data_IF_804126335998
#
_entry.id   IF_804126335998
#
_cell.length_a   1.000
_cell.length_b   1.000
_cell.length_c   1.000
_cell.angle_alpha   90.00
_cell.angle_beta   90.00
_cell.angle_gamma   90.00
#
_symmetry.space_group_name_H-M   'P 1'
#
loop_
_entity.id
_entity.type
_entity.pdbx_description
1 polymer ?
#
# COMPACT_ATOMS: atom_id res chain seq x y z
N UNK A 1 4.96 -0.29 -23.35
CA UNK A 1 5.40 0.92 -22.28
C UNK A 1 6.42 0.37 -21.86
N UNK A 2 6.18 -0.43 -20.87
CA UNK A 2 7.61 -1.19 -20.12
C UNK A 2 8.67 -1.85 -21.18
N UNK A 3 8.80 -2.17 -22.08
CA UNK A 3 9.34 -3.14 -22.70
C UNK A 3 10.47 -2.22 -23.75
N UNK A 4 9.69 -0.97 -24.13
CA UNK A 4 10.61 -0.03 -24.63
C UNK A 4 11.64 0.65 -23.61
N UNK A 5 11.35 0.42 -22.49
CA UNK A 5 12.24 1.41 -21.16
C UNK A 5 13.85 0.14 -21.34
N UNK A 6 12.68 -0.74 -21.10
CA UNK A 6 13.86 -2.09 -20.86
C UNK A 6 14.77 -2.32 -21.80
N UNK A 7 14.62 -2.19 -23.10
CA UNK A 7 15.19 -2.11 -24.47
C UNK A 7 16.13 -1.00 -24.55
N UNK A 8 15.65 0.14 -24.15
CA UNK A 8 16.65 1.18 -24.05
C UNK A 8 17.79 0.94 -23.12
N UNK A 9 17.18 0.94 -21.80
CA UNK A 9 18.28 0.52 -20.46
C UNK A 9 18.82 -0.86 -21.19
N UNK A 10 18.60 -1.41 -21.50
CA UNK A 10 19.66 -2.83 -21.92
C UNK A 10 20.72 -2.34 -23.06
N UNK A 11 19.81 -1.20 -24.30
CA UNK A 11 21.08 -0.93 -25.00
C UNK A 11 22.17 0.30 -24.58
N UNK A 12 21.95 0.77 -23.54
CA UNK A 12 22.73 1.14 -22.47
C UNK A 12 23.85 0.58 -21.73
N UNK A 13 23.94 -0.72 -21.91
CA UNK A 13 24.35 -2.12 -20.99
C UNK A 13 23.90 -2.00 -19.76
N UNK A 14 22.67 -1.71 -19.44
CA UNK A 14 22.23 -2.18 -18.26
C UNK A 14 21.60 -3.74 -18.06
N UNK A 15 22.00 -4.56 -17.49
CA UNK A 15 21.70 -6.23 -17.03
C UNK A 15 21.00 -6.16 -15.88
N UNK A 16 20.65 -5.59 -15.24
CA UNK A 16 19.91 -5.90 -14.09
C UNK A 16 18.93 -4.78 -13.62
N UNK A 17 17.60 -5.38 -13.59
CA UNK A 17 16.41 -4.03 -14.17
C UNK A 17 15.16 -4.45 -13.04
N UNK A 18 14.92 -3.35 -12.24
CA UNK A 18 14.18 -3.55 -11.10
C UNK A 18 12.64 -2.87 -11.33
N UNK A 19 11.92 -3.35 -11.63
CA UNK A 19 10.31 -2.62 -11.76
C UNK A 19 9.53 -2.39 -10.91
N UNK A 20 9.45 -1.14 -10.41
CA UNK A 20 8.23 -0.73 -9.56
C UNK A 20 7.20 -0.45 -10.02
N UNK A 21 5.76 -1.16 -9.58
CA UNK A 21 4.83 -1.16 -10.56
C UNK A 21 3.55 -1.12 -9.52
N UNK A 22 2.54 0.02 -9.50
CA UNK A 22 1.47 0.16 -9.08
C UNK A 22 -0.23 -0.73 -9.24
N UNK A 23 0.46 -1.68 -10.64
CA UNK A 23 -0.81 -2.49 -11.02
C UNK A 23 -1.37 -3.58 -10.08
N UNK A 24 -1.02 -4.10 -8.85
CA UNK A 24 -1.40 -4.95 -8.16
C UNK A 24 -0.73 -6.55 -8.73
N UNK A 25 -1.02 -7.05 -7.92
CA UNK A 25 -0.59 -8.63 -8.10
C UNK A 25 -0.76 -9.09 -9.50
N UNK A 26 -1.95 -9.34 -9.47
CA UNK A 26 -2.67 -9.91 -11.08
C UNK A 26 -1.76 -8.95 -12.42
N UNK A 27 -2.09 -7.49 -11.93
CA UNK A 27 -0.93 -7.28 -13.17
C UNK A 27 0.39 -7.37 -13.25
N UNK A 28 0.87 -7.35 -12.32
CA UNK A 28 2.49 -7.40 -12.21
C UNK A 28 2.72 -9.30 -12.71
N UNK A 29 1.69 -10.06 -12.63
CA UNK A 29 2.29 -11.36 -13.28
C UNK A 29 2.06 -11.35 -14.73
N UNK A 30 0.82 -10.79 -15.06
CA UNK A 30 0.20 -10.14 -16.78
C UNK A 30 1.86 -9.82 -17.23
N UNK A 31 2.44 -8.76 -16.44
CA UNK A 31 3.29 -7.65 -16.89
C UNK A 31 5.00 -8.83 -17.19
N UNK A 32 4.97 -9.73 -16.03
CA UNK A 32 5.91 -10.73 -15.81
C UNK A 32 5.79 -11.37 -17.05
N UNK A 33 4.93 -12.22 -17.73
CA UNK A 33 4.92 -13.17 -18.91
C UNK A 33 5.01 -12.32 -19.78
N UNK A 34 4.84 -10.87 -20.02
CA UNK A 34 4.57 -10.43 -21.31
C UNK A 34 6.14 -9.82 -21.48
N UNK A 35 6.64 -8.86 -20.60
CA UNK A 35 8.26 -8.06 -20.76
C UNK A 35 9.47 -9.24 -20.42
N UNK A 36 10.11 -9.37 -20.97
CA UNK A 36 11.37 -9.75 -21.05
C UNK A 36 12.57 -8.71 -20.56
N UNK A 37 13.56 -9.01 -19.85
CA UNK A 37 14.47 -8.49 -18.99
C UNK A 37 14.26 -7.74 -17.92
N UNK A 38 13.18 -7.96 -17.26
CA UNK A 38 13.07 -7.75 -15.99
C UNK A 38 13.34 -8.78 -15.01
N UNK A 39 14.04 -8.53 -14.00
CA UNK A 39 14.44 -9.43 -13.09
C UNK A 39 13.87 -9.57 -11.82
N UNK A 40 13.07 -8.25 -11.25
CA UNK A 40 12.12 -8.06 -9.96
C UNK A 40 11.99 -7.11 -10.14
N UNK A 41 10.38 -7.34 -9.58
CA UNK A 41 9.08 -6.52 -9.45
C UNK A 41 8.59 -6.38 -8.37
N UNK A 42 8.71 -4.98 -7.55
CA UNK A 42 7.85 -4.64 -6.53
C UNK A 42 6.72 -3.79 -6.95
N UNK A 43 5.62 -4.60 -6.13
CA UNK A 43 4.81 -4.21 -5.92
C UNK A 43 4.34 -3.77 -5.18
N UNK A 44 3.18 -1.83 -5.26
CA UNK A 44 2.77 -1.41 -4.42
C UNK A 44 1.28 -0.97 -4.39
N UNK A 45 0.47 -1.54 -5.09
CA UNK A 45 -0.72 -1.38 -5.37
C UNK A 45 -1.18 -2.54 -4.18
N UNK A 46 -2.32 -2.44 -3.43
CA UNK A 46 -2.87 -4.02 -2.72
C UNK A 46 -2.46 -4.07 -1.16
N UNK A 47 -3.00 -5.24 -0.34
CA UNK A 47 -2.53 -4.93 0.80
C UNK A 47 -2.08 -6.87 0.97
N UNK A 48 -1.81 -7.31 0.02
CA UNK A 48 -1.35 -8.81 -0.14
C UNK A 48 0.13 -8.80 0.99
N UNK A 49 0.57 -9.57 1.97
CA UNK A 49 1.42 -9.86 2.15
C UNK A 49 1.67 -11.17 1.40
N UNK A 50 3.53 -11.20 1.06
CA UNK A 50 4.11 -12.64 0.54
C UNK A 50 5.24 -12.77 1.87
N UNK A 51 5.26 -14.19 2.10
CA UNK A 51 6.34 -14.70 3.32
C UNK A 51 6.18 -15.79 2.67
N UNK A 52 7.10 -16.55 3.66
CA UNK A 52 7.56 -17.96 3.35
C UNK A 52 6.91 -18.18 5.27
N UNK A 53 7.47 -17.40 6.16
CA UNK A 53 7.04 -17.59 7.49
C UNK A 53 5.98 -17.48 8.31
N UNK A 54 4.84 -16.14 7.56
CA UNK A 54 3.71 -16.52 8.10
C UNK A 54 2.30 -17.69 7.40
N UNK A 55 1.97 -17.83 8.02
CA UNK A 55 1.15 -19.05 7.89
C UNK A 55 -0.38 -18.12 7.02
N UNK A 56 -0.72 -16.94 7.32
CA UNK A 56 -1.74 -16.33 6.58
C UNK A 56 -1.30 -15.33 5.63
N UNK A 57 0.03 -15.91 5.22
CA UNK A 57 0.96 -15.01 3.83
C UNK A 57 -0.31 -15.60 2.47
N UNK A 58 -0.50 -14.52 1.73
CA UNK A 58 -1.53 -14.84 0.55
C UNK A 58 -0.70 -15.58 -0.85
N UNK A 59 0.69 -14.85 -0.39
CA UNK A 59 1.66 -15.93 -1.65
C UNK A 59 3.47 -16.11 -0.98
N UNK A 60 4.53 -16.72 -1.42
CA UNK A 60 5.66 -17.06 -1.18
C UNK A 60 6.44 -15.92 -1.45
N UNK A 61 7.40 -15.58 -0.22
CA UNK A 61 7.96 -14.78 -0.50
C UNK A 61 10.09 -14.95 -1.65
N UNK A 62 9.97 -14.47 -2.62
CA UNK A 62 9.25 -14.04 -3.47
C UNK A 62 8.16 -14.97 -4.20
N UNK A 63 7.38 -14.39 -4.78
CA UNK A 63 6.96 -15.30 -5.68
C UNK A 63 7.32 -15.41 -6.90
N UNK A 64 7.82 -16.78 -7.59
CA UNK A 64 8.43 -16.82 -9.01
C UNK A 64 7.45 -16.99 -10.29
N UNK A 65 8.04 -16.24 -11.06
CA UNK A 65 7.29 -16.13 -12.67
C UNK A 65 7.90 -16.28 -13.74
N UNK A 66 7.77 -16.79 -14.41
CA UNK A 66 8.95 -17.13 -16.06
C UNK A 66 8.59 -15.95 -17.08
N UNK A 67 9.36 -15.34 -17.52
CA UNK A 67 9.20 -14.17 -18.23
C UNK A 67 8.69 -14.59 -19.67
N UNK A 68 8.35 -13.88 -20.47
CA UNK A 68 8.34 -14.58 -22.11
C UNK A 68 9.43 -15.20 -22.60
N UNK A 69 10.35 -14.69 -22.44
CA UNK A 69 11.83 -15.28 -22.97
C UNK A 69 12.21 -16.53 -21.60
N UNK A 70 11.10 -16.82 -20.77
CA UNK A 70 11.66 -18.00 -19.77
C UNK A 70 12.76 -17.81 -18.80
N UNK A 71 12.97 -16.09 -18.55
CA UNK A 71 13.73 -15.47 -17.48
C UNK A 71 13.26 -15.59 -16.43
N UNK A 72 13.89 -15.62 -14.98
CA UNK A 72 13.30 -15.99 -13.75
C UNK A 72 13.02 -14.03 -13.43
N UNK A 73 11.70 -14.19 -13.02
CA UNK A 73 10.91 -13.05 -12.42
C UNK A 73 10.79 -13.08 -10.83
N UNK A 74 11.51 -12.17 -10.05
CA UNK A 74 10.95 -12.19 -8.80
C UNK A 74 9.93 -10.85 -8.92
N UNK A 75 8.59 -11.74 -7.91
CA UNK A 75 7.42 -10.45 -7.57
C UNK A 75 7.82 -10.52 -6.17
N UNK A 76 7.61 -9.17 -5.50
CA UNK A 76 7.77 -8.73 -4.25
C UNK A 76 6.64 -8.02 -3.57
N UNK A 77 5.55 -8.15 -2.57
CA UNK A 77 5.30 -7.14 -1.95
C UNK A 77 5.12 -7.64 -0.24
N UNK A 78 4.77 -6.30 0.44
CA UNK A 78 5.49 -6.57 1.83
C UNK A 78 3.94 -5.97 2.58
N UNK A 79 2.54 -6.11 2.18
CA UNK A 79 1.73 -5.65 3.07
C UNK A 79 1.29 -4.21 3.09
N UNK A 80 0.71 -3.47 3.68
CA UNK A 80 0.37 -2.48 4.12
C UNK A 80 -0.01 -1.80 5.16
N UNK A 81 0.18 -0.12 5.51
CA UNK A 81 0.81 0.43 6.85
C UNK A 81 1.61 0.39 7.03
N UNK A 82 3.00 0.20 6.44
CA UNK A 82 4.02 -0.12 7.30
C UNK A 82 4.10 -1.51 7.92
N UNK A 83 3.36 -2.26 8.17
CA UNK A 83 3.37 -3.02 8.99
C UNK A 83 4.90 -4.14 8.84
N UNK A 84 4.96 -4.55 7.44
CA UNK A 84 6.09 -5.41 7.02
C UNK A 84 7.23 -4.66 6.44
N UNK A 85 8.27 -4.67 6.29
CA UNK A 85 9.25 -4.19 5.61
C UNK A 85 10.07 -5.40 4.61
N UNK A 86 9.65 -5.06 3.66
CA UNK A 86 10.07 -6.26 2.55
C UNK A 86 11.83 -6.46 2.71
N UNK A 87 12.47 -7.88 2.97
CA UNK A 87 13.74 -7.79 2.63
C UNK A 87 13.61 -8.83 1.48
N UNK A 88 14.34 -8.45 0.37
CA UNK A 88 14.72 -9.40 -0.41
C UNK A 88 16.36 -9.50 -1.09
N UNK A 89 17.05 -10.53 -0.65
CA UNK A 89 18.57 -10.75 -1.05
C UNK A 89 18.03 -11.41 -2.69
N UNK A 90 18.82 -10.87 -3.58
CA UNK A 90 19.40 -11.63 -4.96
C UNK A 90 20.82 -11.69 -5.00
N UNK A 91 21.36 -12.69 -5.82
CA UNK A 91 22.32 -12.95 -6.56
C UNK A 91 22.20 -12.77 -7.83
N UNK A 92 23.36 -12.37 -8.55
CA UNK A 92 23.47 -12.11 -10.16
C UNK A 92 24.67 -12.98 -10.62
N UNK A 93 24.59 -13.62 -11.63
CA UNK A 93 25.30 -14.35 -12.23
C UNK A 93 26.16 -13.12 -12.82
N UNK A 94 27.72 -13.45 -13.59
CA UNK A 94 28.06 -12.62 -14.51
C UNK A 94 27.49 -11.76 -16.08
N UNK A 95 26.13 -12.52 -16.45
CA UNK A 95 25.80 -12.27 -17.62
C UNK A 95 24.53 -11.19 -16.86
N UNK A 96 24.78 -11.10 -16.07
CA UNK A 96 23.35 -10.23 -14.80
C UNK A 96 22.05 -11.15 -14.64
N UNK A 97 22.13 -11.87 -14.73
CA UNK A 97 20.48 -13.64 -15.04
C UNK A 97 20.57 -13.71 -13.36
N UNK A 98 19.81 -13.45 -12.78
CA UNK A 98 19.47 -14.12 -11.72
C UNK A 98 19.62 -15.56 -11.26
N UNK A 99 20.84 -15.92 -10.47
CA UNK A 99 21.22 -17.55 -9.98
C UNK A 99 20.72 -17.84 -8.90
N UNK A 100 20.28 -17.02 -7.44
CA UNK A 100 19.78 -17.27 -6.67
C UNK A 100 19.46 -16.07 -5.79
N UNK A 101 18.35 -16.45 -4.95
CA UNK A 101 17.54 -15.20 -3.89
C UNK A 101 17.21 -16.22 -2.86
N UNK A 102 17.10 -15.54 -1.92
CA UNK A 102 16.70 -15.10 -0.52
C UNK A 102 15.42 -14.55 0.03
N UNK A 103 14.50 -13.89 1.08
CA UNK A 103 14.10 -13.27 1.80
C UNK A 103 13.06 -13.80 2.49
N UNK A 104 12.30 -12.68 3.29
CA UNK A 104 11.11 -12.64 3.75
C UNK A 104 10.72 -10.92 4.52
N UNK A 105 9.38 -11.08 4.12
CA UNK A 105 9.34 -9.93 5.36
C UNK A 105 9.83 -9.57 6.93
N UNK A 106 10.24 -8.49 6.93
CA UNK A 106 10.13 -8.29 8.30
C UNK A 106 9.39 -7.00 8.88
N UNK A 107 8.69 -7.66 10.13
CA UNK A 107 7.84 -7.32 10.85
C UNK A 107 7.91 -6.24 11.83
N UNK A 108 7.29 -4.87 11.37
CA UNK A 108 7.74 -3.66 12.20
C UNK A 108 6.85 -3.70 13.27
N UNK A 109 7.60 -4.42 14.52
CA UNK A 109 6.95 -4.43 15.94
C UNK A 109 7.52 -4.02 16.93
N UNK A 110 6.88 -3.74 18.17
CA UNK A 110 7.69 -3.22 19.27
C UNK A 110 8.55 -3.25 19.86
N UNK A 111 8.95 -4.67 18.94
CA UNK A 111 10.46 -5.24 19.31
C UNK A 111 11.72 -4.88 18.86
N UNK A 112 11.20 -3.60 17.52
CA UNK A 112 12.16 -3.03 16.78
C UNK A 112 12.49 -1.86 17.26
N UNK A 113 13.59 -1.14 18.22
CA UNK A 113 13.34 0.07 18.19
C UNK A 113 13.67 1.04 17.44
N UNK A 114 12.73 1.95 17.45
CA UNK A 114 12.96 3.26 16.77
C UNK A 114 14.36 4.08 16.54
N UNK A 115 14.50 4.41 15.55
CA UNK A 115 15.67 5.51 15.42
C UNK A 115 15.78 6.29 16.05
N UNK A 116 16.77 7.11 16.94
CA UNK A 116 16.31 7.94 17.76
C UNK A 116 16.03 9.43 17.01
N UNK A 117 16.96 9.83 16.07
CA UNK A 117 17.13 10.63 15.69
C UNK A 117 15.69 10.85 14.81
N UNK A 118 15.09 10.23 14.50
CA UNK A 118 14.13 9.78 13.47
C UNK A 118 12.51 10.43 14.25
N UNK A 119 12.65 9.40 16.14
CA UNK A 119 11.61 9.34 16.51
C UNK A 119 11.34 10.85 17.18
N UNK A 120 12.45 11.66 17.74
CA UNK A 120 13.16 13.30 17.67
C UNK A 120 11.95 13.77 17.00
N UNK A 121 12.45 13.83 15.20
CA UNK A 121 11.27 14.40 14.58
C UNK A 121 10.31 14.38 14.40
N UNK A 122 10.19 13.25 14.31
CA UNK A 122 8.40 12.49 14.05
C UNK A 122 7.65 13.17 15.74
N UNK A 123 8.62 13.08 17.07
CA UNK A 123 7.84 13.90 17.67
C UNK A 123 7.26 15.40 17.85
N UNK A 124 8.74 16.31 17.22
CA UNK A 124 8.72 17.37 16.78
C UNK A 124 7.12 17.59 15.71
N UNK A 125 6.83 16.79 14.56
CA UNK A 125 6.57 16.56 13.96
C UNK A 125 4.59 16.84 14.00
N UNK A 126 4.68 16.23 14.53
CA UNK A 126 3.61 15.62 15.15
C UNK A 126 2.55 16.70 16.58
N UNK A 127 3.21 17.51 16.82
CA UNK A 127 2.99 18.85 18.00
C UNK A 127 1.85 20.02 17.05
N UNK A 128 1.76 20.06 16.03
CA UNK A 128 1.85 21.14 15.13
C UNK A 128 -0.30 20.42 14.60
N UNK A 129 -0.09 18.94 14.18
CA UNK A 129 -0.86 17.84 13.67
C UNK A 129 -2.27 17.44 15.13
N UNK A 130 -1.05 17.60 16.46
CA UNK A 130 -1.94 17.51 17.15
C UNK A 130 -2.57 18.45 18.02
N UNK A 131 -2.25 19.35 17.65
CA UNK A 131 -2.69 20.73 17.65
C UNK A 131 -3.86 20.90 16.56
N UNK A 132 -3.97 20.83 15.77
CA UNK A 132 -4.92 21.01 14.75
C UNK A 132 -5.94 19.59 15.10
N UNK A 133 -5.51 18.49 15.55
CA UNK A 133 -6.52 17.32 15.72
C UNK A 133 -7.63 17.25 17.22
N UNK A 134 -6.99 18.27 18.06
CA UNK A 134 -7.85 18.83 19.23
C UNK A 134 -8.74 20.01 18.99
N UNK A 135 -8.04 20.65 17.81
CA UNK A 135 -9.04 21.93 17.43
C UNK A 135 -10.72 21.15 17.46
N UNK A 136 -11.32 21.88 18.30
CA UNK A 136 -13.25 22.02 18.41
C UNK A 136 -13.63 22.34 17.31
N UNK A 137 -13.58 21.82 16.23
CA UNK A 137 -14.91 22.62 14.87
C UNK A 137 -15.73 22.80 15.01
N UNK A 138 -16.95 21.86 15.70
CA UNK A 138 -17.88 21.58 15.97
C UNK A 138 -18.55 20.14 16.97
N UNK A 139 -19.77 20.15 17.63
CA UNK A 139 -20.12 19.31 18.38
C UNK A 139 -21.35 18.95 17.47
N UNK A 140 -21.68 17.55 17.66
CA UNK A 140 -22.43 16.54 17.37
C UNK A 140 -23.73 16.48 18.15
N UNK A 141 -25.06 16.26 18.09
CA UNK A 141 -26.01 16.45 18.70
C UNK A 141 -26.46 14.72 18.69
N UNK A 142 -26.08 13.82 17.88
CA UNK A 142 -26.29 12.60 17.41
C UNK A 142 -25.73 11.77 16.80
N UNK A 143 -24.91 10.95 17.47
CA UNK A 143 -23.88 9.70 16.91
C UNK A 143 -23.80 9.64 15.51
N UNK A 144 -22.33 9.66 14.97
CA UNK A 144 -22.85 10.07 13.10
C UNK A 144 -21.35 8.60 13.34
N UNK A 145 -22.85 7.28 12.79
CA UNK A 145 -22.53 6.25 12.45
C UNK A 145 -21.43 6.08 11.44
N UNK A 146 -20.26 5.52 11.12
CA UNK A 146 -19.65 5.63 10.22
C UNK A 146 -19.03 4.24 9.74
N UNK A 147 -19.44 2.88 10.38
CA UNK A 147 -18.66 2.01 10.11
C UNK A 147 -19.46 1.06 8.90
N UNK A 148 -18.67 0.42 8.24
CA UNK A 148 -18.96 -0.47 6.79
C UNK A 148 -20.39 -1.01 7.31
N UNK A 149 -20.72 -2.00 8.46
CA UNK A 149 -21.95 -2.31 9.00
C UNK A 149 -23.35 -1.78 8.74
N UNK A 150 -23.05 0.06 8.85
CA UNK A 150 -23.99 0.82 8.83
C UNK A 150 -24.47 1.62 7.32
N UNK A 151 -23.12 1.77 6.89
CA UNK A 151 -23.08 2.94 5.67
C UNK A 151 -22.68 2.25 4.53
N UNK A 152 -22.07 0.65 4.52
CA UNK A 152 -22.14 0.23 3.64
C UNK A 152 -23.69 -0.07 2.92
N UNK A 153 -24.63 -0.76 3.77
CA UNK A 153 -25.52 -1.64 3.38
C UNK A 153 -26.90 -0.62 3.60
N UNK A 154 -26.83 0.07 4.23
CA UNK A 154 -27.86 1.59 4.34
C UNK A 154 -27.81 2.81 4.12
N UNK A 155 -28.51 3.90 4.43
CA UNK A 155 -28.48 4.89 4.60
C UNK A 155 -27.93 5.35 6.24
N UNK A 156 -27.06 6.35 6.12
CA UNK A 156 -26.42 6.32 7.46
C UNK A 156 -26.26 8.00 7.78
N UNK A 157 -26.50 8.59 9.14
CA UNK A 157 -26.02 10.05 9.26
C UNK A 157 -24.83 10.48 9.04
N UNK A 158 -23.57 9.93 8.99
CA UNK A 158 -22.23 10.07 8.55
C UNK A 158 -22.31 10.13 6.60
N UNK A 159 -22.83 9.87 6.29
CA UNK A 159 -22.85 9.75 4.95
C UNK A 159 -23.92 10.83 4.47
N UNK A 160 -25.02 11.37 4.86
CA UNK A 160 -25.43 12.34 4.66
C UNK A 160 -25.18 13.61 4.89
N UNK A 161 -24.30 13.45 6.28
CA UNK A 161 -23.38 14.83 6.66
C UNK A 161 -22.32 14.95 5.15
N UNK A 162 -21.45 13.82 5.14
CA UNK A 162 -20.43 14.29 3.81
C UNK A 162 -21.10 14.68 2.73
N UNK A 163 -22.07 14.30 2.25
CA UNK A 163 -22.63 14.85 0.82
C UNK A 163 -23.42 15.88 1.07
N UNK A 164 -24.00 16.62 1.85
CA UNK A 164 -24.57 17.45 2.21
C UNK A 164 -23.36 18.72 2.25
N UNK A 165 -22.82 18.03 2.89
CA UNK A 165 -21.21 19.15 3.02
C UNK A 165 -20.52 19.36 1.85
N UNK A 166 -20.36 18.13 1.01
CA UNK A 166 -20.11 18.65 -0.68
C UNK A 166 -20.77 19.32 -1.18
N UNK A 167 -22.16 19.31 -1.52
CA UNK A 167 -22.83 19.62 -2.37
C UNK A 167 -22.97 21.53 -1.60
N UNK A 168 -22.88 21.75 -0.25
CA UNK A 168 -23.02 23.01 -0.18
C UNK A 168 -21.56 23.64 -0.23
N UNK A 169 -20.20 23.10 -0.08
CA UNK A 169 -19.04 23.57 -1.08
C UNK A 169 -18.76 24.18 -1.94
N UNK A 170 -19.37 23.01 -3.01
CA UNK A 170 -19.15 22.67 -4.50
C UNK A 170 -20.19 23.82 -4.95
N UNK A 171 -21.45 23.84 -4.36
CA UNK A 171 -22.87 23.88 -5.24
C UNK A 171 -23.03 23.26 -6.08
N UNK A 172 -22.63 21.99 -5.89
CA UNK A 172 -23.13 20.80 -6.94
C UNK A 172 -24.69 20.60 -6.31
N UNK A 173 -25.95 19.77 -7.00
CA UNK A 173 -26.97 19.32 -7.19
C UNK A 173 -26.96 18.30 -6.02
N UNK A 174 -26.07 17.01 -6.47
CA UNK A 174 -25.81 15.72 -6.51
C UNK A 174 -24.97 16.04 -5.79
N UNK A 175 -24.00 14.74 -4.42
CA UNK A 175 -23.32 14.13 -4.41
C UNK A 175 -23.29 12.94 -3.61
N UNK A 176 -22.24 11.90 -3.80
CA UNK A 176 -22.43 10.52 -3.85
C UNK A 176 -21.16 10.11 -3.13
N UNK A 177 -20.81 9.28 -2.17
CA UNK A 177 -19.84 8.44 -1.83
C UNK A 177 -20.08 7.62 -1.32
N UNK A 178 -18.93 6.41 -1.89
CA UNK A 178 -19.12 4.67 -1.57
C UNK A 178 -19.23 4.65 -0.37
N UNK A 179 -19.81 3.42 0.03
CA UNK A 179 -20.21 3.39 1.70
C UNK A 179 -18.49 3.19 2.41
N UNK A 180 -18.14 2.22 1.91
CA UNK A 180 -16.58 2.29 2.13
C UNK A 180 -15.91 3.34 2.64
N UNK A 181 -16.09 4.43 2.15
CA UNK A 181 -15.68 5.36 2.00
C UNK A 181 -15.44 6.44 3.81
N UNK A 182 -15.85 5.50 4.61
CA UNK A 182 -15.75 6.24 5.66
C UNK A 182 -14.89 5.25 7.03
N UNK A 183 -13.65 6.31 7.39
CA UNK A 183 -12.54 5.44 8.34
C UNK A 183 -12.98 5.22 9.79
N UNK A 184 -14.44 6.27 10.35
CA UNK A 184 -14.51 6.08 12.06
C UNK A 184 -15.72 6.46 12.31
N UNK A 185 -16.33 6.10 13.35
CA UNK A 185 -17.39 6.50 13.79
C UNK A 185 -17.14 7.62 14.79
N UNK A 186 -18.27 8.61 14.83
CA UNK A 186 -18.01 10.00 15.83
C UNK A 186 -19.00 9.93 16.76
N UNK A 187 -18.90 8.99 17.98
CA UNK A 187 -19.80 8.68 19.03
C UNK A 187 -20.15 10.19 19.78
N UNK A 188 -21.23 10.53 20.48
CA UNK A 188 -21.57 11.55 21.48
C UNK A 188 -20.44 10.92 22.70
N UNK A 189 -19.87 12.26 23.34
CA UNK A 189 -19.45 12.15 24.56
C UNK A 189 -20.34 11.03 25.33
N UNK A 190 -20.12 10.42 26.17
CA UNK A 190 -20.60 9.94 27.76
C UNK A 190 -20.04 10.92 28.41
N UNK A 191 -21.40 10.87 29.20
CA UNK A 191 -21.62 11.84 30.04
C UNK A 191 -20.74 11.66 31.37
N UNK A 192 -19.99 11.83 32.01
CA UNK A 192 -19.27 12.09 33.33
C UNK A 192 -20.27 11.75 34.29
#
# INVERSE_FOLDING_TARGET
MAENVVEGLQAEGVNKIVLLTSSGVAGALELASQVSGVDVMIVSQGNEIFSNTYADADNSYPLFQESAASEPVLIVMAGEHTEYLGRLGVEFDADGVLADWDGDVIRLSRYIAPAADVAEEVAKLAEPVQQIGEMVIGKATVALEGSWRACGVSECPLGNLITDALRQHTGAQIAYINGNGFPATCRLARSR
#
